data_IF_371249188378
#
_entry.id   IF_371249188378
#
_cell.length_a   1.000
_cell.length_b   1.000
_cell.length_c   1.000
_cell.angle_alpha   90.00
_cell.angle_beta   90.00
_cell.angle_gamma   90.00
#
_symmetry.space_group_name_H-M   'P 1'
#
loop_
_entity.id
_entity.type
_entity.pdbx_description
1 polymer ?
#
# COMPACT_ATOMS: atom_id res chain seq x y z
N UNK A 1 11.56 -37.98 22.21
CA UNK A 1 10.94 -37.84 21.07
C UNK A 1 11.92 -36.11 21.03
N UNK A 2 12.94 -35.92 20.41
CA UNK A 2 13.20 -34.15 20.88
C UNK A 2 12.79 -33.60 19.29
N UNK A 3 12.10 -32.50 19.19
CA UNK A 3 12.04 -31.64 18.02
C UNK A 3 13.24 -31.19 17.51
N UNK A 4 14.20 -31.54 16.59
CA UNK A 4 14.74 -30.68 16.11
C UNK A 4 14.28 -29.34 15.60
N UNK A 5 14.56 -28.52 16.07
CA UNK A 5 14.28 -26.85 15.34
C UNK A 5 15.39 -26.44 14.79
N UNK A 6 14.96 -26.82 13.61
CA UNK A 6 15.78 -26.30 12.10
C UNK A 6 16.10 -25.13 12.23
N UNK A 7 17.27 -24.33 12.15
CA UNK A 7 17.91 -23.05 12.27
C UNK A 7 17.45 -23.25 10.28
N UNK A 8 17.24 -22.67 10.34
CA UNK A 8 16.91 -21.52 8.56
C UNK A 8 17.55 -20.67 8.06
N UNK A 9 18.87 -20.91 8.12
CA UNK A 9 20.05 -19.56 7.21
C UNK A 9 19.24 -19.27 6.10
N UNK A 10 19.86 -17.96 5.85
CA UNK A 10 19.12 -17.06 4.79
C UNK A 10 19.15 -17.44 3.57
N UNK A 11 18.33 -16.47 2.83
CA UNK A 11 18.70 -15.75 1.13
C UNK A 11 18.29 -16.35 -0.10
N UNK A 12 16.98 -17.38 -0.45
CA UNK A 12 16.69 -17.43 -1.23
C UNK A 12 14.92 -17.40 -2.04
N UNK A 13 14.23 -16.74 -0.84
CA UNK A 13 13.12 -16.59 -1.51
C UNK A 13 12.33 -15.59 -1.64
N UNK A 14 12.08 -14.63 -2.34
CA UNK A 14 11.27 -13.13 -2.10
C UNK A 14 9.79 -12.91 -1.40
N UNK A 15 9.57 -14.39 -0.73
CA UNK A 15 8.22 -14.02 0.37
C UNK A 15 8.67 -15.18 1.78
N UNK A 16 9.23 -15.24 2.87
CA UNK A 16 9.20 -15.12 4.08
C UNK A 16 8.44 -14.66 5.33
N UNK A 17 7.14 -13.73 5.06
CA UNK A 17 8.02 -12.13 5.61
C UNK A 17 9.12 -12.10 4.09
N UNK A 18 8.01 -12.02 2.92
CA UNK A 18 6.78 -12.20 3.14
C UNK A 18 5.44 -12.77 2.85
N UNK A 19 4.00 -12.30 3.37
CA UNK A 19 3.27 -12.56 2.44
C UNK A 19 2.90 -13.37 1.36
N UNK A 20 2.08 -14.55 1.56
CA UNK A 20 1.57 -15.31 0.37
C UNK A 20 0.56 -15.09 -0.32
N UNK A 21 0.00 -13.94 0.24
CA UNK A 21 -1.38 -13.88 -0.34
C UNK A 21 -2.04 -13.11 -1.67
N UNK A 22 -2.99 -12.75 -2.27
CA UNK A 22 -3.03 -12.60 -3.84
C UNK A 22 -3.31 -10.79 -4.02
N UNK A 23 -2.63 -10.10 -3.13
CA UNK A 23 -2.58 -9.02 -2.77
C UNK A 23 -1.28 -8.54 -3.83
N UNK A 24 -1.52 -7.45 -4.45
CA UNK A 24 -0.59 -6.66 -5.29
C UNK A 24 -0.89 -4.91 -5.69
N UNK A 25 0.53 -4.53 -5.48
CA UNK A 25 0.31 -2.90 -5.81
C UNK A 25 0.14 -2.73 -7.31
N UNK A 26 -0.77 -1.67 -7.92
CA UNK A 26 -0.78 -1.41 -9.21
C UNK A 26 0.47 -1.50 -10.29
N UNK A 27 1.70 -1.82 -9.58
CA UNK A 27 3.18 -2.00 -10.40
C UNK A 27 3.29 -3.10 -9.91
N UNK A 28 2.62 -4.36 -9.23
CA UNK A 28 2.87 -5.48 -9.22
C UNK A 28 3.63 -6.05 -7.93
N UNK A 29 4.10 -5.03 -7.20
CA UNK A 29 4.91 -5.71 -5.92
C UNK A 29 3.88 -6.33 -4.86
N UNK A 30 4.37 -7.01 -4.74
CA UNK A 30 4.11 -7.55 -3.06
C UNK A 30 3.97 -6.62 -2.10
N UNK A 31 3.36 -7.31 -0.72
CA UNK A 31 3.09 -6.62 0.05
C UNK A 31 4.85 -7.16 0.73
N UNK A 32 5.56 -6.13 1.98
CA UNK A 32 6.65 -6.62 2.47
C UNK A 32 6.52 -6.06 3.71
N UNK A 33 6.93 -7.19 4.27
CA UNK A 33 6.53 -7.48 5.90
C UNK A 33 5.42 -6.83 6.16
N UNK A 34 4.43 -7.56 5.76
CA UNK A 34 2.73 -6.95 5.78
C UNK A 34 2.47 -5.77 5.53
N UNK A 35 3.53 -5.07 5.17
CA UNK A 35 3.01 -3.93 4.38
C UNK A 35 3.17 -3.66 2.93
N UNK A 36 2.39 -3.22 2.05
CA UNK A 36 2.36 -2.57 0.72
C UNK A 36 2.56 -1.11 0.76
N UNK A 37 3.86 -0.78 0.39
CA UNK A 37 3.71 0.65 0.36
C UNK A 37 3.19 1.27 -0.84
N UNK A 38 2.73 2.24 -0.49
CA UNK A 38 2.08 3.56 -1.24
C UNK A 38 2.98 3.64 -2.24
N UNK A 39 2.55 4.36 -3.77
CA UNK A 39 3.47 4.43 -4.40
C UNK A 39 4.15 6.27 -4.57
N UNK A 40 4.98 6.29 -4.70
CA UNK A 40 4.97 8.14 -4.23
C UNK A 40 3.84 8.72 -4.62
N UNK A 41 3.90 9.84 -3.69
CA UNK A 41 2.71 11.09 -3.84
C UNK A 41 1.39 10.40 -3.32
N UNK A 42 0.96 9.11 -2.95
CA UNK A 42 -0.11 8.43 -2.07
C UNK A 42 0.04 8.58 -0.69
N UNK A 43 1.38 8.80 -0.23
CA UNK A 43 1.81 9.37 1.31
C UNK A 43 2.02 10.49 1.66
N UNK A 44 1.44 10.74 2.24
CA UNK A 44 1.37 12.05 3.01
C UNK A 44 1.96 12.16 4.56
N UNK A 45 2.62 13.07 4.31
CA UNK A 45 3.11 13.18 6.09
C UNK A 45 3.57 14.73 6.55
N UNK A 46 2.84 15.14 7.06
CA UNK A 46 2.59 16.09 7.58
C UNK A 46 4.18 16.72 8.45
N UNK A 47 5.13 16.26 9.11
CA UNK A 47 6.36 16.13 9.29
C UNK A 47 7.13 16.94 7.83
N UNK A 48 7.21 16.04 6.99
CA UNK A 48 7.62 16.65 5.57
C UNK A 48 6.97 17.69 5.09
N UNK A 49 5.69 17.94 5.32
CA UNK A 49 5.00 19.33 4.12
C UNK A 49 5.17 20.64 5.42
N UNK A 50 5.19 20.09 6.74
CA UNK A 50 4.57 21.38 7.70
C UNK A 50 5.60 22.03 8.57
N UNK A 51 6.80 20.47 8.54
CA UNK A 51 8.17 20.58 9.31
C UNK A 51 8.03 19.81 10.65
N UNK A 52 9.53 19.59 10.98
CA UNK A 52 9.44 19.08 12.20
C UNK A 52 8.83 19.18 13.56
N UNK A 53 8.28 20.18 13.76
CA UNK A 53 7.03 20.53 15.03
C UNK A 53 5.96 19.80 14.62
N UNK A 54 5.52 18.88 13.88
CA UNK A 54 4.69 17.44 13.85
C UNK A 54 5.57 16.36 13.89
N UNK A 55 4.66 15.51 15.05
CA UNK A 55 5.46 13.79 14.72
C UNK A 55 5.05 13.29 13.36
N UNK A 56 6.12 12.14 13.47
CA UNK A 56 5.11 11.75 11.86
C UNK A 56 3.89 10.96 12.39
N UNK A 57 3.38 10.55 13.26
CA UNK A 57 2.00 9.92 13.31
C UNK A 57 0.83 10.67 12.76
N UNK A 58 1.05 12.23 12.24
CA UNK A 58 0.16 12.98 11.39
C UNK A 58 0.72 12.26 9.94
N UNK A 59 0.28 11.60 9.74
CA UNK A 59 0.52 11.25 8.36
C UNK A 59 -1.32 10.08 7.78
N UNK A 60 -0.93 9.66 6.40
CA UNK A 60 -2.01 9.06 6.07
C UNK A 60 -1.90 8.65 4.40
N UNK A 61 -2.23 7.47 4.15
CA UNK A 61 -1.89 7.21 2.79
C UNK A 61 -2.80 6.38 2.06
N UNK A 62 -2.41 6.12 0.72
CA UNK A 62 -3.54 5.24 0.10
C UNK A 62 -2.64 4.35 -0.81
N UNK A 63 -2.89 2.87 -1.01
CA UNK A 63 -2.43 2.37 -1.85
C UNK A 63 -3.14 1.65 -3.26
N UNK A 64 -2.71 1.79 -4.24
CA UNK A 64 -3.52 1.63 -5.64
C UNK A 64 -2.92 -0.21 -6.04
N UNK A 65 -3.88 -0.75 -5.86
CA UNK A 65 -4.08 -2.47 -6.37
C UNK A 65 -4.22 -2.89 -7.93
N UNK A 66 -3.10 -4.07 -7.81
CA UNK A 66 -3.54 -4.48 -9.20
C UNK A 66 -4.54 -4.82 -10.04
N UNK A 67 -5.92 -4.84 -8.85
CA UNK A 67 -6.91 -5.06 -9.36
C UNK A 67 -8.11 -3.74 -9.37
N UNK A 68 -7.24 -2.83 -9.69
CA UNK A 68 -8.04 -1.29 -9.31
C UNK A 68 -8.42 -1.06 -8.49
N UNK A 69 -8.71 -1.77 -7.00
CA UNK A 69 -9.31 -0.98 -5.89
C UNK A 69 -8.18 -0.17 -5.00
N UNK A 70 -8.56 0.03 -4.36
CA UNK A 70 -7.53 1.05 -3.56
C UNK A 70 -8.12 0.71 -1.92
N UNK A 71 -6.72 0.58 -0.80
CA UNK A 71 -7.00 0.63 0.41
C UNK A 71 -6.56 1.41 1.24
N UNK A 72 -7.06 2.10 2.57
CA UNK A 72 -6.58 3.53 3.07
C UNK A 72 -5.16 2.36 3.73
N UNK A 73 -4.28 3.09 4.10
CA UNK A 73 -3.35 2.49 4.77
C UNK A 73 -2.45 1.37 3.88
N UNK A 74 -1.43 0.62 3.87
CA UNK A 74 -0.54 0.11 3.15
C UNK A 74 -0.37 -1.16 4.03
N UNK A 75 -1.08 -1.44 5.37
CA UNK A 75 -0.80 -2.52 6.61
C UNK A 75 -2.08 -3.84 5.90
N UNK A 76 -1.47 -4.66 5.59
CA UNK A 76 -2.10 -6.07 5.44
C UNK A 76 -1.87 -6.71 6.73
N UNK A 77 -2.68 -7.47 7.26
CA UNK A 77 -3.07 -8.00 8.46
C UNK A 77 -3.36 -9.67 8.54
N UNK A 78 -3.56 -10.51 9.00
CA UNK A 78 -3.49 -11.50 8.91
C UNK A 78 -5.15 -12.14 8.39
N UNK A 79 -6.30 -10.89 8.46
CA UNK A 79 -7.79 -10.85 8.20
C UNK A 79 -7.93 -10.09 7.02
N UNK A 80 -7.80 -10.12 5.97
CA UNK A 80 -7.93 -9.31 4.85
C UNK A 80 -9.34 -8.93 4.87
N UNK A 81 -10.03 -9.58 5.42
CA UNK A 81 -11.58 -9.04 5.26
C UNK A 81 -12.20 -7.93 6.38
N UNK A 82 -10.99 -8.07 6.58
CA UNK A 82 -10.98 -6.44 7.73
C UNK A 82 -10.72 -5.01 7.15
N UNK A 83 -10.14 -5.56 5.66
CA UNK A 83 -9.25 -4.01 4.97
C UNK A 83 -10.63 -3.92 3.99
N UNK A 84 -10.95 -2.35 4.67
CA UNK A 84 -11.71 -1.68 3.53
C UNK A 84 -11.01 -0.88 2.45
N UNK A 85 -11.90 -1.71 1.59
CA UNK A 85 -11.82 -1.25 -0.11
C UNK A 85 -12.63 -0.27 -0.87
N UNK A 86 -12.12 0.58 -1.65
CA UNK A 86 -12.56 1.34 -2.62
C UNK A 86 -12.72 0.86 -3.77
N UNK A 87 -13.52 1.69 -4.74
CA UNK A 87 -13.60 1.77 -6.17
C UNK A 87 -12.40 2.55 -6.80
N UNK A 88 -12.21 4.02 -6.14
CA UNK A 88 -11.56 5.30 -6.48
C UNK A 88 -10.30 5.50 -5.60
N UNK A 89 -9.78 5.77 -5.92
CA UNK A 89 -8.72 6.77 -5.27
C UNK A 89 -9.39 8.24 -4.79
N UNK A 90 -9.86 8.96 -5.27
CA UNK A 90 -10.66 10.17 -4.78
C UNK A 90 -11.43 9.63 -3.01
N UNK A 91 -12.47 8.24 -3.23
CA UNK A 91 -13.05 7.78 -2.51
C UNK A 91 -12.10 7.30 -1.04
N UNK A 92 -11.31 6.97 -1.44
CA UNK A 92 -9.96 6.29 -0.21
C UNK A 92 -9.78 7.31 0.48
N UNK A 93 -8.97 8.31 -0.62
CA UNK A 93 -7.94 9.49 -0.02
C UNK A 93 -9.10 10.61 1.32
N UNK A 94 -9.97 10.67 0.90
CA UNK A 94 -11.14 11.30 1.28
C UNK A 94 -11.51 10.19 2.67
N UNK A 95 -11.71 8.94 3.03
CA UNK A 95 -11.58 8.51 3.63
C UNK A 95 -10.76 8.65 4.53
N UNK A 96 -9.26 8.21 4.30
CA UNK A 96 -8.16 8.50 4.95
C UNK A 96 -8.11 10.15 5.89
N UNK A 97 -8.44 10.91 4.56
CA UNK A 97 -8.13 12.20 5.61
C UNK A 97 -9.30 12.69 6.58
N UNK A 98 -10.88 11.86 6.27
CA UNK A 98 -11.50 11.97 6.93
C UNK A 98 -11.21 11.21 8.36
N UNK A 99 -10.24 10.26 8.71
CA UNK A 99 -9.67 9.49 9.86
C UNK A 99 -8.61 10.61 10.41
N UNK A 100 -8.01 11.14 9.34
CA UNK A 100 -7.04 11.65 10.44
C UNK A 100 -7.43 13.04 11.02
N UNK A 101 -8.75 13.90 10.14
CA UNK A 101 -9.16 14.63 10.78
C UNK A 101 -9.54 14.45 12.03
N UNK A 102 -10.75 13.39 12.27
CA UNK A 102 -11.19 13.15 13.31
C UNK A 102 -10.06 12.40 14.62
N UNK A 103 -8.83 12.08 14.10
CA UNK A 103 -7.66 11.74 15.02
C UNK A 103 -7.34 12.96 15.39
N UNK A 104 -7.31 14.29 14.66
CA UNK A 104 -6.80 15.42 15.26
C UNK A 104 -7.56 16.15 15.78
N UNK A 105 -8.89 15.82 15.74
CA UNK A 105 -9.83 16.43 16.58
C UNK A 105 -10.19 15.95 17.91
N UNK A 106 -9.54 14.49 18.43
CA UNK A 106 -9.23 13.97 19.71
C UNK A 106 -7.93 14.31 20.02
N UNK A 107 -6.70 14.34 19.43
CA UNK A 107 -5.51 14.80 20.12
C UNK A 107 -5.63 16.22 21.05
N UNK A 108 -6.26 16.89 20.65
CA UNK A 108 -6.46 18.13 21.73
C UNK A 108 -6.52 17.95 23.09
N UNK A 109 -7.09 16.43 23.29
CA UNK A 109 -7.23 15.66 25.00
C UNK A 109 -6.24 15.02 24.80
N UNK A 110 -5.25 14.86 23.87
CA UNK A 110 -3.80 13.72 24.38
C UNK A 110 -2.79 14.61 25.43
N UNK A 111 -2.05 14.38 25.89
CA UNK A 111 -0.42 14.65 26.60
C UNK A 111 0.77 13.85 25.92
N UNK A 112 1.45 14.76 25.45
CA UNK A 112 2.92 14.38 25.28
C UNK A 112 3.23 14.55 23.97
N UNK A 113 3.96 13.71 23.25
CA UNK A 113 4.33 14.04 21.51
C UNK A 113 3.28 14.15 20.74
N UNK A 114 2.39 13.17 21.11
CA UNK A 114 1.12 13.25 19.78
C UNK A 114 -0.14 14.75 20.43
N UNK A 115 0.25 15.14 21.05
CA UNK A 115 -0.27 16.38 21.66
C UNK A 115 -0.79 17.23 20.36
N UNK A 116 -1.87 17.88 19.79
CA UNK A 116 -1.38 18.96 18.55
C UNK A 116 -2.34 20.25 19.65
N UNK A 117 -1.49 21.23 20.02
CA UNK A 117 -1.66 22.40 20.34
C UNK A 117 -3.12 23.04 19.44
N UNK A 118 -3.62 24.21 20.59
CA UNK A 118 -4.63 24.63 20.00
C UNK A 118 -4.51 25.88 18.48
N UNK A 119 -3.27 26.52 18.03
CA UNK A 119 -2.67 26.83 17.15
C UNK A 119 -2.23 26.16 15.80
N UNK A 120 -2.11 25.15 16.32
CA UNK A 120 -1.54 23.95 15.57
C UNK A 120 -2.73 22.95 14.40
N UNK A 121 -3.70 23.04 15.33
CA UNK A 121 -4.97 22.11 14.96
C UNK A 121 -5.48 23.01 13.65
N UNK A 122 -5.88 24.20 12.89
CA UNK A 122 -6.41 24.25 12.09
C UNK A 122 -5.32 24.30 10.76
N UNK A 123 -4.23 24.40 11.41
CA UNK A 123 -2.75 24.46 10.15
C UNK A 123 -2.89 22.47 9.67
N UNK A 124 -3.38 21.34 10.71
CA UNK A 124 -3.13 20.03 10.35
C UNK A 124 -4.71 19.60 9.32
N UNK A 125 -5.54 20.26 9.83
CA UNK A 125 -6.90 20.41 8.93
C UNK A 125 -6.91 20.75 7.83
N UNK A 126 -5.78 22.18 7.62
CA UNK A 126 -6.16 22.50 6.10
C UNK A 126 -5.00 21.63 5.13
N UNK A 127 -3.79 21.09 5.71
CA UNK A 127 -2.90 20.47 5.49
C UNK A 127 -3.85 19.31 4.77
N UNK A 128 -4.34 18.90 5.59
CA UNK A 128 -5.22 17.72 5.39
C UNK A 128 -5.90 17.44 4.01
N UNK A 129 -6.90 18.74 3.93
CA UNK A 129 -7.77 18.89 2.81
C UNK A 129 -6.68 19.29 1.40
N UNK A 130 -5.79 20.36 1.71
CA UNK A 130 -5.02 20.11 0.68
C UNK A 130 -4.84 19.12 -0.15
N UNK A 131 -4.02 17.73 0.65
CA UNK A 131 -3.70 16.78 0.50
C UNK A 131 -4.76 16.09 -0.78
N UNK A 132 -6.28 16.03 -0.09
CA UNK A 132 -7.02 15.41 -0.87
C UNK A 132 -7.24 15.86 -2.21
N UNK A 133 -7.05 17.34 -2.30
CA UNK A 133 -7.00 18.08 -3.94
C UNK A 133 -5.71 17.83 -4.65
N UNK A 134 -4.70 17.11 -4.34
CA UNK A 134 -3.96 16.50 -5.28
C UNK A 134 -3.74 15.53 -5.79
N UNK A 135 -3.95 16.00 -7.46
CA UNK A 135 -3.92 15.27 -8.51
C UNK A 135 -3.19 14.00 -8.13
N UNK A 136 -3.82 12.80 -9.12
CA UNK A 136 -2.81 11.45 -8.79
C UNK A 136 -1.83 11.82 -9.89
N UNK A 137 -0.56 11.36 -9.58
CA UNK A 137 0.23 11.32 -10.88
C UNK A 137 -0.32 9.78 -11.83
N UNK A 138 0.01 10.10 -13.05
CA UNK A 138 -0.06 9.08 -14.26
C UNK A 138 0.83 7.95 -14.00
N UNK A 139 0.12 6.91 -13.34
CA UNK A 139 0.58 5.55 -12.99
C UNK A 139 0.86 4.75 -14.20
N UNK A 140 2.57 4.50 -14.71
CA UNK A 140 2.61 3.68 -15.98
C UNK A 140 2.92 2.50 -15.46
N UNK A 141 1.46 1.87 -15.95
CA UNK A 141 1.29 0.38 -15.43
C UNK A 141 2.17 0.05 -17.01
N UNK A 142 3.52 -0.97 -16.42
CA UNK A 142 4.13 -1.89 -17.57
C UNK A 142 2.89 -2.95 -17.50
N UNK A 143 3.16 -3.09 -18.96
CA UNK A 143 1.93 -4.08 -19.85
C UNK A 143 2.30 -5.43 -18.95
N UNK A 144 1.56 -6.34 -19.30
CA UNK A 144 1.61 -7.75 -18.64
C UNK A 144 3.10 -8.26 -19.69
N UNK A 145 3.97 -9.26 -18.82
CA UNK A 145 4.91 -10.10 -19.51
C UNK A 145 4.31 -10.78 -20.27
N UNK A 146 4.89 -11.03 -21.63
CA UNK A 146 4.36 -11.76 -22.51
C UNK A 146 4.20 -12.91 -22.28
N UNK A 147 3.41 -14.13 -22.74
CA UNK A 147 2.89 -15.55 -21.89
C UNK A 147 4.02 -16.20 -22.45
N UNK A 148 4.38 -17.14 -21.15
CA UNK A 148 5.82 -18.15 -21.89
C UNK A 148 5.72 -18.87 -23.33
N UNK A 149 6.67 -18.86 -23.92
CA UNK A 149 6.43 -19.18 -24.93
C UNK A 149 6.16 -20.95 -24.96
N UNK A 150 5.31 -21.50 -25.87
CA UNK A 150 5.37 -22.82 -25.78
C UNK A 150 5.94 -23.55 -25.79
N UNK A 151 5.95 -24.53 -25.20
CA UNK A 151 6.93 -25.64 -25.27
C UNK A 151 6.94 -26.46 -26.92
N UNK A 152 8.40 -26.33 -26.96
CA UNK A 152 8.43 -27.51 -28.55
C UNK A 152 7.43 -28.57 -28.86
N UNK A 153 6.89 -28.67 -29.57
CA UNK A 153 6.23 -29.57 -30.31
C UNK A 153 7.10 -30.83 -29.99
N UNK A 154 6.23 -31.75 -28.85
CA UNK A 154 6.84 -32.99 -28.82
C UNK A 154 6.45 -33.88 -29.57
N UNK A 155 5.38 -34.20 -29.62
CA UNK A 155 4.50 -35.15 -31.18
C UNK A 155 4.62 -34.41 -32.66
N UNK A 156 4.72 -35.47 -33.33
CA UNK A 156 4.50 -34.93 -35.01
C UNK A 156 3.36 -34.65 -35.40
N UNK A 157 2.37 -34.83 -34.55
CA UNK A 157 0.94 -34.12 -34.92
C UNK A 157 0.64 -32.89 -34.38
N UNK A 158 1.11 -32.30 -33.25
CA UNK A 158 1.66 -30.89 -32.45
C UNK A 158 2.79 -30.27 -34.08
N UNK A 159 3.20 -30.45 -33.99
CA UNK A 159 3.85 -29.97 -35.56
C UNK A 159 3.29 -29.94 -36.80
N UNK A 160 1.91 -30.90 -36.58
CA UNK A 160 1.59 -30.06 -38.27
C UNK A 160 0.44 -29.47 -37.74
N UNK A 161 -0.24 -28.97 -36.93
CA UNK A 161 -1.07 -28.46 -36.02
C UNK A 161 -0.21 -27.03 -35.70
N UNK A 162 0.79 -26.75 -35.80
CA UNK A 162 1.31 -25.79 -35.71
C UNK A 162 2.34 -24.80 -36.84
N UNK A 163 2.16 -25.83 -38.04
CA UNK A 163 2.66 -25.58 -39.30
C UNK A 163 1.37 -24.81 -40.02
N UNK A 164 1.79 -23.39 -40.61
CA UNK A 164 0.90 -21.69 -41.31
C UNK A 164 -0.02 -22.78 -42.38
#
# INVERSE_FOLDING_TARGET
>A
MSKKRLHNTAAEHGDPFPYKGPLRRIDGRAPFNHYLWPLHDDWFWAYNDLGRRFSSTWNFSVVALADGRWIVEGFVKDDESAMEFFRSRETALRTAAARLIRMIRRARRWTGHNHVSAKDYPLLIAWTLEMVGRPARKVFIAPPPPPPPLPPPTTLLEIMERAP
#
